data_IF_435245767855
#
_entry.id   IF_435245767855
#
_cell.length_a   1.000
_cell.length_b   1.000
_cell.length_c   1.000
_cell.angle_alpha   90.00
_cell.angle_beta   90.00
_cell.angle_gamma   90.00
#
_symmetry.space_group_name_H-M   'P 1'
#
loop_
_entity.id
_entity.type
_entity.pdbx_description
1 polymer ?
#
# COMPACT_ATOMS: atom_id res chain seq x y z
N UNK A 1 -25.06 16.35 -4.14
CA UNK A 1 -25.42 15.85 -2.97
C UNK A 1 -24.99 13.83 -3.60
N UNK A 2 -24.25 13.23 -2.72
CA UNK A 2 -23.90 11.85 -3.55
C UNK A 2 -25.45 11.02 -2.85
N UNK A 3 -25.41 10.04 -4.25
CA UNK A 3 -26.71 9.13 -3.66
C UNK A 3 -26.88 8.00 -2.95
N UNK A 4 -27.83 8.06 -2.03
CA UNK A 4 -27.35 7.18 -0.26
C UNK A 4 -26.75 5.56 -1.16
N UNK A 5 -27.33 5.45 -2.27
CA UNK A 5 -26.70 4.07 -2.84
C UNK A 5 -25.26 4.04 -3.50
N UNK A 6 -24.75 5.20 -3.31
CA UNK A 6 -23.38 5.27 -4.00
C UNK A 6 -22.14 5.48 -2.52
N UNK A 7 -23.34 5.85 -1.24
CA UNK A 7 -22.40 6.10 -0.12
C UNK A 7 -22.26 4.52 0.52
N UNK A 8 -23.28 3.65 0.27
CA UNK A 8 -23.42 2.13 0.39
C UNK A 8 -22.51 0.95 -0.44
N UNK A 9 -22.73 1.39 -1.20
CA UNK A 9 -21.40 0.92 -2.40
C UNK A 9 -20.26 0.83 -1.85
N UNK A 10 -19.83 2.25 -1.10
CA UNK A 10 -18.24 2.73 -0.93
C UNK A 10 -18.54 1.83 0.36
N UNK A 11 -19.44 1.97 1.41
CA UNK A 11 -19.15 1.49 3.12
C UNK A 11 -19.06 0.20 2.66
N UNK A 12 -19.73 -0.49 1.61
CA UNK A 12 -19.23 -2.08 1.41
C UNK A 12 -18.01 -2.88 0.64
N UNK A 13 -17.92 -1.51 -0.05
CA UNK A 13 -16.25 -1.75 -0.55
C UNK A 13 -14.70 -2.18 0.50
N UNK A 14 -15.54 -0.60 0.99
CA UNK A 14 -13.94 -0.82 2.47
C UNK A 14 -14.39 -1.63 3.33
N UNK A 15 -15.57 -2.66 3.80
CA UNK A 15 -15.61 -3.63 4.73
C UNK A 15 -15.23 -4.71 3.85
N UNK A 16 -15.70 -5.23 2.89
CA UNK A 16 -14.73 -6.14 1.84
C UNK A 16 -13.13 -6.24 1.79
N UNK A 17 -12.70 -4.62 2.03
CA UNK A 17 -11.15 -4.56 1.55
C UNK A 17 -10.17 -4.63 3.05
N UNK A 18 -11.14 -4.43 4.12
CA UNK A 18 -10.69 -4.82 5.42
C UNK A 18 -10.31 -5.82 5.91
N UNK A 19 -11.46 -6.30 5.67
CA UNK A 19 -11.41 -8.22 5.94
C UNK A 19 -10.29 -9.12 5.20
N UNK A 20 -10.02 -8.52 4.00
CA UNK A 20 -9.24 -9.32 3.28
C UNK A 20 -7.66 -8.94 3.70
N UNK A 21 -7.85 -7.96 4.21
CA UNK A 21 -6.36 -7.20 4.53
C UNK A 21 -5.76 -7.80 5.84
N UNK A 22 -6.92 -7.57 6.45
CA UNK A 22 -6.73 -7.65 8.06
C UNK A 22 -4.97 -8.46 8.59
N UNK A 23 -4.85 -9.79 8.19
CA UNK A 23 -3.44 -10.38 8.15
C UNK A 23 -2.44 -9.12 7.78
N UNK A 24 -2.74 -8.52 6.95
CA UNK A 24 -1.47 -7.81 6.41
C UNK A 24 -1.45 -6.62 7.49
N UNK A 25 -2.19 -5.76 7.43
CA UNK A 25 -2.42 -5.22 8.46
C UNK A 25 -2.13 -5.62 10.40
N UNK A 26 -1.85 -6.49 10.75
CA UNK A 26 -1.35 -7.25 11.81
C UNK A 26 -0.12 -7.21 11.88
N UNK A 27 0.34 -7.94 10.60
CA UNK A 27 1.64 -8.16 10.43
C UNK A 27 2.53 -6.75 10.59
N UNK A 28 2.11 -5.56 10.16
CA UNK A 28 2.77 -4.41 9.98
C UNK A 28 2.16 -3.50 11.52
N UNK A 29 1.49 -4.03 12.63
CA UNK A 29 1.51 -3.62 13.93
C UNK A 29 2.56 -4.44 14.31
N UNK A 30 2.63 -5.97 14.49
CA UNK A 30 3.56 -6.57 14.97
C UNK A 30 4.96 -6.08 14.56
N UNK A 31 4.93 -5.46 13.02
CA UNK A 31 6.42 -5.19 12.77
C UNK A 31 6.80 -4.03 13.78
N UNK A 32 5.82 -2.52 13.61
CA UNK A 32 5.96 -1.57 14.69
C UNK A 32 6.06 -1.83 15.99
N UNK A 33 5.98 -3.01 16.86
CA UNK A 33 6.28 -3.40 18.06
C UNK A 33 7.24 -3.85 18.31
N UNK A 34 7.51 -4.45 17.33
CA UNK A 34 9.22 -5.25 17.24
C UNK A 34 10.44 -3.98 16.73
N UNK A 35 10.07 -2.95 16.20
CA UNK A 35 10.82 -2.37 15.93
C UNK A 35 11.36 -1.59 17.34
N UNK A 36 10.15 -1.32 18.71
CA UNK A 36 10.83 -0.74 19.78
C UNK A 36 12.24 -2.07 20.75
N UNK A 37 11.73 -3.24 19.95
CA UNK A 37 12.05 -4.18 20.94
C UNK A 37 13.40 -4.70 20.28
N UNK A 38 13.73 -4.65 19.15
CA UNK A 38 14.34 -5.09 18.29
C UNK A 38 14.45 -4.46 16.81
N UNK A 39 15.08 -3.45 16.63
CA UNK A 39 14.95 -2.72 15.56
C UNK A 39 15.62 -3.44 14.26
N UNK A 40 16.64 -4.49 14.29
CA UNK A 40 17.25 -4.88 13.23
C UNK A 40 16.74 -6.32 12.67
N UNK A 41 15.54 -6.72 13.64
CA UNK A 41 14.52 -7.85 13.15
C UNK A 41 13.25 -7.20 12.51
N UNK A 42 12.98 -6.29 13.13
CA UNK A 42 11.57 -5.23 12.63
C UNK A 42 11.87 -4.83 11.20
N UNK A 43 13.39 -4.35 10.78
CA UNK A 43 13.93 -4.03 9.64
C UNK A 43 13.81 -5.48 8.79
N UNK A 44 14.52 -6.14 9.28
CA UNK A 44 13.99 -7.63 8.46
C UNK A 44 12.86 -8.04 7.89
N UNK A 45 11.79 -8.07 8.76
CA UNK A 45 10.60 -8.22 8.81
C UNK A 45 9.87 -7.07 7.75
N UNK A 46 9.92 -5.77 8.07
CA UNK A 46 9.61 -4.73 7.23
C UNK A 46 9.93 -4.80 5.46
N UNK A 47 11.24 -5.42 5.47
CA UNK A 47 11.81 -5.87 3.59
C UNK A 47 11.24 -6.99 3.50
N UNK A 48 10.84 -8.11 4.08
CA UNK A 48 10.13 -9.40 3.51
C UNK A 48 8.43 -8.96 3.36
N UNK A 49 7.98 -7.82 4.08
CA UNK A 49 6.56 -7.15 4.25
C UNK A 49 6.70 -6.60 2.74
N UNK A 50 7.36 -5.38 2.28
CA UNK A 50 7.79 -4.62 1.14
C UNK A 50 7.64 -5.78 -0.29
N UNK A 51 8.84 -6.49 -0.15
CA UNK A 51 9.19 -6.97 -1.08
C UNK A 51 8.28 -8.11 -1.87
N UNK A 52 6.94 -8.69 -0.53
CA UNK A 52 5.81 -9.09 -1.05
C UNK A 52 4.78 -8.50 -1.42
N UNK A 53 4.26 -7.13 -0.92
CA UNK A 53 3.48 -6.28 -1.29
C UNK A 53 3.80 -5.70 -2.91
N UNK A 54 5.20 -5.07 -2.48
CA UNK A 54 5.44 -4.40 -4.12
C UNK A 54 5.96 -5.43 -5.29
N UNK A 55 5.17 -5.72 -5.62
CA UNK A 55 5.45 -6.52 -6.40
C UNK A 55 4.20 -6.27 -7.78
N UNK A 56 5.22 -6.47 -9.10
CA UNK A 56 4.42 -6.05 -10.37
C UNK A 56 3.08 -6.65 -10.35
N UNK A 57 3.15 -8.09 -9.99
CA UNK A 57 1.58 -9.33 -10.16
C UNK A 57 0.62 -8.66 -8.61
N UNK A 58 1.31 -8.48 -7.62
CA UNK A 58 0.80 -8.15 -6.42
C UNK A 58 -0.08 -6.61 -7.19
N UNK A 59 0.52 -5.52 -7.28
CA UNK A 59 -0.02 -4.31 -7.40
C UNK A 59 -1.20 -4.35 -8.79
N UNK A 60 -1.08 -5.54 -9.56
CA UNK A 60 -1.75 -5.20 -10.34
C UNK A 60 -1.12 -4.55 -11.67
N UNK A 61 -0.17 -4.04 -11.92
CA UNK A 61 1.02 -3.04 -12.96
C UNK A 61 1.30 -4.28 -13.98
N UNK A 62 0.44 -3.33 -14.92
CA UNK A 62 0.65 -4.40 -16.41
C UNK A 62 1.54 -3.40 -17.10
N UNK A 63 2.60 -3.68 -17.37
CA UNK A 63 3.92 -3.49 -18.43
C UNK A 63 4.75 -1.45 -17.90
N UNK A 64 5.06 -1.02 -18.86
CA UNK A 64 5.83 0.38 -18.60
C UNK A 64 4.43 1.48 -18.28
N UNK A 65 3.74 0.78 -17.30
CA UNK A 65 2.72 2.04 -16.85
C UNK A 65 3.64 3.41 -15.84
N UNK A 66 3.15 4.40 -15.56
CA UNK A 66 3.32 5.26 -14.90
C UNK A 66 4.37 4.94 -13.70
N UNK A 67 3.47 3.88 -12.55
CA UNK A 67 3.61 3.08 -11.61
C UNK A 67 4.77 2.01 -11.28
N UNK A 68 5.40 1.75 -12.86
CA UNK A 68 6.14 0.76 -13.13
C UNK A 68 7.73 1.82 -12.89
N UNK A 69 7.62 3.04 -13.10
CA UNK A 69 8.99 3.52 -12.97
C UNK A 69 9.10 4.26 -11.18
N UNK A 70 7.83 4.36 -10.89
CA UNK A 70 7.75 4.37 -9.21
C UNK A 70 8.23 3.46 -8.25
N UNK A 71 7.52 1.90 -8.83
CA UNK A 71 7.94 1.13 -8.46
C UNK A 71 9.20 0.63 -8.51
N UNK A 72 10.14 0.64 -9.12
CA UNK A 72 11.21 0.21 -9.99
C UNK A 72 12.16 1.03 -8.63
N UNK A 73 11.73 2.30 -8.71
CA UNK A 73 12.77 3.26 -7.82
C UNK A 73 12.62 3.03 -6.08
N UNK A 74 11.23 2.35 -5.93
CA UNK A 74 10.90 1.58 -4.22
C UNK A 74 11.69 0.60 -4.18
N UNK A 75 12.13 -0.21 -5.29
CA UNK A 75 13.01 -1.41 -4.97
C UNK A 75 14.26 -1.05 -5.35
N UNK A 76 14.93 0.00 -6.06
CA UNK A 76 16.40 0.28 -6.16
C UNK A 76 16.38 0.70 -4.66
N UNK A 77 16.02 1.78 -3.63
CA UNK A 77 16.10 1.93 -2.38
C UNK A 77 16.00 1.07 -1.69
N UNK A 78 14.54 -0.17 -2.02
CA UNK A 78 14.69 -0.81 -0.91
C UNK A 78 15.71 -2.13 -0.61
N UNK A 79 16.25 -2.18 -2.14
CA UNK A 79 17.51 -2.83 -2.03
C UNK A 79 19.13 -2.53 -1.57
N UNK A 80 19.40 -0.87 -1.77
CA UNK A 80 20.10 -0.42 -1.05
C UNK A 80 20.61 -0.69 0.87
N UNK A 81 19.34 -1.49 1.25
CA UNK A 81 19.52 -1.68 2.58
C UNK A 81 19.16 -0.29 3.81
N UNK A 82 18.81 0.71 2.87
CA UNK A 82 18.57 2.15 3.88
C UNK A 82 17.09 2.33 3.63
N UNK A 83 15.99 1.94 4.71
CA UNK A 83 15.29 2.50 4.75
C UNK A 83 14.74 4.08 5.51
N UNK A 84 15.37 5.02 4.84
CA UNK A 84 15.96 6.37 4.92
C UNK A 84 14.96 7.07 3.76
N UNK A 85 14.60 8.71 4.28
CA UNK A 85 13.88 9.54 3.40
C UNK A 85 13.70 9.57 2.36
N UNK A 86 14.32 9.11 1.42
CA UNK A 86 14.74 8.73 0.36
C UNK A 86 13.69 7.45 -0.30
N UNK A 87 14.16 6.00 0.15
CA UNK A 87 12.59 5.29 0.62
C UNK A 87 11.51 5.90 0.54
N UNK A 88 11.11 6.36 1.75
CA UNK A 88 9.87 7.09 1.83
C UNK A 88 9.53 7.77 0.82
N UNK A 89 9.81 8.70 0.46
CA UNK A 89 9.66 9.45 -0.71
C UNK A 89 9.18 8.83 -1.63
N UNK A 90 10.09 7.44 -2.45
CA UNK A 90 9.89 6.59 -3.11
C UNK A 90 8.71 6.23 -3.26
N UNK A 91 7.84 5.75 -2.12
CA UNK A 91 6.65 4.84 -1.35
C UNK A 91 5.83 6.10 -1.86
N UNK A 92 5.56 7.20 -1.56
CA UNK A 92 4.73 8.39 -1.37
C UNK A 92 4.37 8.75 -2.48
N UNK A 93 5.49 8.68 -3.73
CA UNK A 93 5.45 8.82 -5.05
C UNK A 93 4.61 7.98 -5.67
N UNK A 94 5.13 6.15 -5.28
CA UNK A 94 4.04 5.20 -5.80
C UNK A 94 2.58 5.52 -4.99
N UNK A 95 2.67 5.48 -4.36
CA UNK A 95 1.31 5.97 -3.15
C UNK A 95 0.51 6.99 -4.63
N UNK A 96 1.02 8.00 -4.66
CA UNK A 96 0.16 9.00 -5.35
C UNK A 96 -0.21 8.35 -6.45
N UNK A 97 0.75 8.23 -7.36
CA UNK A 97 0.56 7.52 -8.78
C UNK A 97 -0.40 6.34 -8.80
N UNK A 98 -0.38 5.65 -7.99
CA UNK A 98 -0.87 4.30 -7.83
C UNK A 98 -2.29 4.76 -7.15
N UNK A 99 -2.87 5.90 -6.95
CA UNK A 99 -4.03 6.35 -6.20
C UNK A 99 -4.53 7.20 -7.90
N UNK A 100 -3.44 7.29 -8.38
CA UNK A 100 -4.17 8.62 -9.47
C UNK A 100 -4.20 7.99 -10.31
N UNK A 101 -3.36 6.89 -10.97
CA UNK A 101 -3.57 5.87 -12.54
C UNK A 101 -4.14 4.72 -12.38
N UNK A 102 -4.56 4.58 -10.83
CA UNK A 102 -5.42 2.76 -10.95
C UNK A 102 -6.09 2.96 -9.88
N UNK A 103 -6.54 3.43 -8.89
CA UNK A 103 -7.48 3.59 -8.07
C UNK A 103 -8.79 4.52 -8.50
N UNK A 104 -8.18 5.58 -8.78
CA UNK A 104 -9.65 6.95 -8.62
C UNK A 104 -9.96 6.67 -10.41
N UNK A 105 -9.36 6.33 -11.37
CA UNK A 105 -10.10 5.21 -12.71
C UNK A 105 -11.52 4.39 -12.54
N UNK A 106 -10.54 3.69 -11.66
CA UNK A 106 -11.10 2.43 -11.27
C UNK A 106 -12.39 2.32 -10.59
N UNK A 107 -12.16 3.61 -9.19
CA UNK A 107 -13.35 4.12 -8.92
C UNK A 107 -14.31 4.58 -9.29
N UNK A 108 -14.04 5.59 -10.20
CA UNK A 108 -14.64 6.21 -11.24
C UNK A 108 -15.67 5.17 -12.46
N UNK A 109 -15.26 4.29 -12.46
CA UNK A 109 -15.82 3.01 -13.30
C UNK A 109 -16.86 2.36 -12.43
N UNK A 110 -16.57 1.94 -11.28
CA UNK A 110 -17.20 1.43 -10.77
C UNK A 110 -18.76 2.24 -10.40
N UNK A 111 -18.57 3.05 -10.41
CA UNK A 111 -19.61 4.43 -9.47
C UNK A 111 -20.50 4.70 -10.90
N UNK A 112 -19.80 4.65 -11.99
CA UNK A 112 -21.00 4.50 -13.44
C UNK A 112 -21.51 3.97 -14.14
N UNK A 113 -20.85 2.51 -13.35
CA UNK A 113 -20.58 1.73 -14.85
C UNK A 113 -21.16 0.22 -13.68
N UNK A 114 -22.38 -0.42 -13.29
CA UNK A 114 -23.53 -1.60 -12.62
C UNK A 114 -22.26 -2.77 -13.10
N UNK A 115 -21.77 -3.14 -14.67
CA UNK A 115 -21.19 -4.10 -15.15
C UNK A 115 -19.79 -4.34 -14.80
N UNK A 116 -18.96 -3.28 -13.52
CA UNK A 116 -17.54 -3.40 -13.34
C UNK A 116 -17.45 -4.42 -12.35
N UNK A 117 -16.53 -5.10 -12.34
CA UNK A 117 -16.07 -6.42 -11.59
C UNK A 117 -15.91 -5.89 -10.43
N UNK A 118 -16.60 -6.12 -8.82
CA UNK A 118 -16.65 -5.20 -7.79
C UNK A 118 -15.27 -6.04 -7.19
N UNK A 119 -14.48 -7.37 -7.44
CA UNK A 119 -13.58 -7.72 -6.86
C UNK A 119 -11.94 -7.17 -7.59
N UNK A 120 -11.98 -6.49 -8.78
CA UNK A 120 -10.69 -5.78 -8.95
C UNK A 120 -10.36 -4.36 -8.54
N UNK A 121 -12.07 -3.63 -8.08
CA UNK A 121 -11.56 -2.68 -7.40
C UNK A 121 -11.33 -2.78 -6.17
N UNK A 122 -11.74 -4.02 -5.15
CA UNK A 122 -11.62 -4.13 -3.93
C UNK A 122 -10.41 -4.31 -4.16
N UNK A 123 -9.50 -5.15 -4.86
CA UNK A 123 -7.97 -5.62 -5.09
C UNK A 123 -6.94 -4.27 -5.34
N UNK A 124 -7.16 -3.17 -6.12
CA UNK A 124 -7.15 -1.91 -6.28
C UNK A 124 -6.88 -0.85 -4.92
N UNK A 125 -8.43 -1.32 -4.02
CA UNK A 125 -8.45 -0.38 -3.16
C UNK A 125 -7.53 -1.13 -1.67
N UNK A 126 -7.17 -2.19 -1.95
CA UNK A 126 -6.75 -3.32 -0.93
C UNK A 126 -5.08 -2.76 -1.15
N UNK A 127 -4.61 -2.87 -2.40
CA UNK A 127 -3.36 -2.55 -2.68
C UNK A 127 -2.83 -1.34 -2.26
N UNK A 128 -3.82 0.22 -2.59
CA UNK A 128 -3.60 0.98 -2.52
C UNK A 128 -3.24 1.34 -0.46
N UNK A 129 -4.28 0.81 0.20
CA UNK A 129 -4.15 0.33 1.40
C UNK A 129 -2.75 -0.11 2.31
N UNK A 130 -2.32 -1.03 1.51
CA UNK A 130 -0.96 -1.83 1.78
C UNK A 130 0.14 -0.85 1.40
N UNK A 131 -0.13 0.09 0.22
CA UNK A 131 1.41 1.21 0.25
C UNK A 131 1.52 1.84 1.23
N UNK A 132 0.18 2.17 1.86
CA UNK A 132 -0.18 3.54 3.02
C UNK A 132 0.34 2.64 4.07
N UNK A 133 -0.07 1.40 4.54
CA UNK A 133 0.40 0.95 5.73
C UNK A 133 1.92 1.02 6.00
N UNK A 134 2.89 0.39 4.64
CA UNK A 134 4.48 0.45 4.57
C UNK A 134 4.94 1.60 4.65
N UNK A 135 4.49 2.96 4.32
CA UNK A 135 4.67 4.26 4.72
C UNK A 135 4.80 4.24 6.10
N UNK A 136 3.40 4.11 6.69
CA UNK A 136 3.35 4.32 8.42
C UNK A 136 4.27 3.60 9.05
N UNK A 137 4.29 1.91 8.63
CA UNK A 137 5.60 1.47 9.03
C UNK A 137 7.14 1.64 9.23
N UNK A 138 7.27 2.18 8.19
CA UNK A 138 9.07 2.48 7.88
C UNK A 138 9.35 4.33 8.47
N UNK A 139 8.30 4.52 8.33
CA UNK A 139 8.05 6.66 9.14
C UNK A 139 7.97 6.18 10.33
N UNK A 140 7.45 5.17 11.05
CA UNK A 140 7.32 4.54 13.07
C UNK A 140 8.77 4.17 12.77
N UNK A 141 9.77 3.48 12.07
CA UNK A 141 10.86 3.10 12.85
C UNK A 141 11.82 3.96 12.33
N UNK A 142 11.95 4.77 11.67
CA UNK A 142 12.88 5.41 11.70
C UNK A 142 12.53 6.54 12.70
N UNK A 143 11.43 6.88 13.44
CA UNK A 143 11.25 7.69 14.55
C UNK A 143 11.89 6.51 15.84
N UNK A 144 11.63 5.24 15.90
CA UNK A 144 12.22 5.13 16.66
C UNK A 144 13.94 4.20 16.29
N UNK A 145 14.95 4.55 15.82
CA UNK A 145 15.63 4.68 15.19
C UNK A 145 16.32 5.99 15.89
N UNK A 146 15.78 7.16 15.57
CA UNK A 146 16.34 8.54 16.49
C UNK A 146 16.46 8.19 17.49
N UNK A 147 15.57 7.20 18.41
CA UNK A 147 15.61 7.22 20.16
C UNK A 147 16.59 6.53 20.57
N UNK A 148 17.03 5.78 19.86
CA UNK A 148 18.10 4.96 20.41
C UNK A 148 19.57 5.12 20.38
#
# INVERSE_FOLDING_TARGET
>A
MSNPKDLERIGNLFNASSDQSKSFFDRCSKTKFLAVKDYYRAESEYVKLAKKTLSVKTLGITGKSDCFGCLSSVKTALESGQLNQEYIDALENLRTTYLDRMLRPAFRQYIHNDAVNKQALEKVYTNAMKIESLIEVVQFMNKVQDIE
#
